data_IF_592736758228
#
_entry.id   IF_592736758228
#
_cell.length_a   1.000
_cell.length_b   1.000
_cell.length_c   1.000
_cell.angle_alpha   90.00
_cell.angle_beta   90.00
_cell.angle_gamma   90.00
#
_symmetry.space_group_name_H-M   'P 1'
#
loop_
_entity.id
_entity.type
_entity.pdbx_description
1 polymer ?
#
# COMPACT_ATOMS: atom_id res chain seq x y z
N UNK A 1 8.35 -1.68 10.57
CA UNK A 1 7.68 -0.71 11.34
C UNK A 1 6.41 -1.76 12.14
N UNK A 2 6.42 -2.05 13.39
CA UNK A 2 5.39 -2.92 14.05
C UNK A 2 4.38 -2.88 14.64
N UNK A 3 3.51 -2.66 13.32
CA UNK A 3 1.80 -1.98 13.29
C UNK A 3 1.29 -2.79 14.57
N UNK A 4 1.55 -3.96 15.19
CA UNK A 4 0.90 -4.62 16.18
C UNK A 4 0.93 -3.80 17.73
N UNK A 5 1.56 -3.55 17.40
CA UNK A 5 1.94 -2.39 19.05
C UNK A 5 0.50 -1.50 18.68
N UNK A 6 0.45 -0.92 17.38
CA UNK A 6 0.35 0.55 17.77
C UNK A 6 -1.38 0.25 17.46
N UNK A 7 -2.01 -1.24 16.93
CA UNK A 7 -3.28 -2.00 16.64
C UNK A 7 -3.90 -2.13 18.36
N UNK A 8 -3.28 -2.71 18.88
CA UNK A 8 -3.22 -3.40 20.30
C UNK A 8 -3.59 -1.89 21.15
N UNK A 9 -2.76 -0.53 21.19
CA UNK A 9 -2.87 0.78 21.98
C UNK A 9 -4.14 1.04 21.41
N UNK A 10 -4.46 1.05 19.90
CA UNK A 10 -5.74 1.48 19.62
C UNK A 10 -7.19 1.28 20.13
N UNK A 11 -6.94 -0.30 20.11
CA UNK A 11 -7.95 -0.99 20.28
C UNK A 11 -8.13 -0.98 21.52
N UNK A 12 -7.34 -1.13 22.71
CA UNK A 12 -7.55 -0.92 24.10
C UNK A 12 -8.36 0.41 24.53
N UNK A 13 -8.05 1.60 23.65
CA UNK A 13 -8.52 3.02 23.91
C UNK A 13 -9.71 2.90 22.70
N UNK A 14 -10.03 1.66 22.46
CA UNK A 14 -11.47 2.09 21.85
C UNK A 14 -11.32 2.76 20.55
N UNK A 15 -10.38 3.87 19.85
CA UNK A 15 -9.76 4.51 19.11
C UNK A 15 -10.01 3.50 17.58
N UNK A 16 -11.02 4.03 16.40
CA UNK A 16 -11.07 3.41 15.76
C UNK A 16 -9.90 3.38 14.43
N UNK A 17 -9.63 2.84 13.59
CA UNK A 17 -8.12 2.70 12.76
C UNK A 17 -8.29 2.29 11.36
N UNK A 18 -7.66 2.29 10.58
CA UNK A 18 -7.44 1.73 9.10
C UNK A 18 -5.79 1.83 8.97
N UNK A 19 -5.50 1.10 8.54
CA UNK A 19 -3.83 0.94 7.94
C UNK A 19 -3.92 0.70 6.71
N UNK A 20 -2.56 1.25 5.96
CA UNK A 20 -2.06 0.39 4.49
C UNK A 20 -0.74 0.30 5.04
N UNK A 21 -0.36 -0.52 4.03
CA UNK A 21 1.38 -0.91 3.68
C UNK A 21 1.69 -1.32 2.75
N UNK A 22 3.08 -1.11 1.88
CA UNK A 22 3.52 -1.45 1.07
C UNK A 22 3.31 -3.15 1.00
N UNK A 23 3.20 -3.24 -0.85
CA UNK A 23 3.49 -5.01 -0.76
C UNK A 23 5.01 -5.23 -1.18
N UNK A 24 5.50 -6.00 0.27
CA UNK A 24 6.72 -5.66 0.33
C UNK A 24 7.37 -7.21 0.07
N UNK A 25 8.34 -7.35 -0.58
CA UNK A 25 8.83 -8.83 -1.07
C UNK A 25 10.01 -9.00 -0.74
N UNK A 26 10.83 -9.82 -0.56
CA UNK A 26 12.04 -9.25 -0.22
C UNK A 26 12.65 -11.19 -0.03
N UNK A 27 13.80 -11.45 -0.37
CA UNK A 27 14.96 -12.41 -0.43
C UNK A 27 15.11 -12.86 0.87
N UNK A 28 14.83 -13.94 1.75
CA UNK A 28 15.27 -14.28 2.97
C UNK A 28 16.89 -14.06 3.44
N UNK A 29 17.48 -14.03 4.57
CA UNK A 29 18.91 -14.07 4.64
C UNK A 29 19.47 -15.00 4.52
N UNK A 30 20.29 -15.63 3.89
CA UNK A 30 21.00 -17.03 3.89
C UNK A 30 20.00 -17.83 3.34
N UNK A 31 18.88 -17.96 2.71
CA UNK A 31 18.26 -18.81 2.25
C UNK A 31 17.65 -18.76 0.60
N UNK A 32 17.45 -19.13 -0.42
CA UNK A 32 17.11 -19.01 -1.52
C UNK A 32 15.50 -18.84 -1.63
N UNK A 33 15.00 -18.23 -0.36
CA UNK A 33 13.60 -18.13 -0.12
C UNK A 33 13.41 -16.62 -0.40
N UNK A 34 11.74 -16.75 -1.13
CA UNK A 34 11.11 -15.06 -0.50
C UNK A 34 9.95 -14.77 0.23
N UNK A 35 10.07 -13.88 1.10
CA UNK A 35 8.82 -13.87 1.89
C UNK A 35 8.06 -12.87 1.24
N UNK A 36 6.72 -12.88 1.64
CA UNK A 36 5.79 -12.18 1.22
C UNK A 36 5.39 -11.28 2.47
N UNK A 37 6.52 -10.40 3.06
CA UNK A 37 6.26 -9.63 3.57
C UNK A 37 5.16 -8.25 4.07
N UNK A 38 4.66 -7.85 2.98
CA UNK A 38 3.39 -7.09 3.04
C UNK A 38 2.24 -7.90 3.06
N UNK A 39 2.21 -8.79 2.51
CA UNK A 39 1.02 -9.61 2.37
C UNK A 39 1.15 -10.10 4.12
N UNK A 40 2.15 -10.99 4.53
CA UNK A 40 2.03 -11.84 6.37
C UNK A 40 1.79 -10.34 6.94
N UNK A 41 2.84 -9.11 6.92
CA UNK A 41 2.14 -8.65 7.95
C UNK A 41 0.46 -8.01 8.05
N UNK A 42 -0.01 -8.13 6.87
CA UNK A 42 -1.81 -7.80 6.65
C UNK A 42 -2.04 -9.01 7.20
N UNK A 43 -1.65 -9.87 7.13
CA UNK A 43 -2.47 -11.41 7.67
C UNK A 43 -2.44 -11.75 9.11
N UNK A 44 -1.34 -11.32 9.81
CA UNK A 44 -0.67 -11.62 11.06
C UNK A 44 -1.69 -10.95 11.43
N UNK A 45 -1.98 -9.20 10.81
CA UNK A 45 -2.84 -8.09 12.04
C UNK A 45 -4.29 -8.71 11.83
N UNK A 46 -4.39 -8.97 10.80
CA UNK A 46 -6.17 -9.78 10.87
C UNK A 46 -6.02 -11.20 11.62
N UNK A 47 -5.16 -11.43 12.09
CA UNK A 47 -5.65 -12.58 12.57
C UNK A 47 -5.46 -14.27 11.87
N UNK A 48 -5.27 -14.19 11.06
CA UNK A 48 -4.99 -15.00 9.22
C UNK A 48 -3.74 -15.61 9.39
N UNK A 49 -3.89 -16.98 8.64
CA UNK A 49 -2.68 -18.04 8.23
C UNK A 49 -2.02 -17.25 7.63
N UNK A 50 -0.59 -17.27 7.59
CA UNK A 50 0.30 -16.27 6.98
C UNK A 50 0.86 -17.05 5.57
N UNK A 51 1.55 -16.42 4.56
CA UNK A 51 1.63 -17.40 3.68
C UNK A 51 3.47 -18.00 3.91
N UNK A 52 3.62 -19.16 3.21
CA UNK A 52 4.90 -19.62 3.08
C UNK A 52 5.70 -19.22 2.59
N UNK A 53 7.12 -18.95 3.05
CA UNK A 53 7.89 -18.72 1.75
C UNK A 53 8.09 -19.43 0.29
N UNK A 54 8.38 -18.40 -1.05
CA UNK A 54 8.09 -18.74 -1.95
C UNK A 54 9.81 -19.63 -2.40
N UNK A 55 9.99 -20.92 -2.77
CA UNK A 55 11.18 -20.68 -3.47
C UNK A 55 11.95 -20.56 -4.45
N UNK A 56 10.91 -19.89 -5.03
CA UNK A 56 11.10 -19.33 -6.22
C UNK A 56 11.37 -17.34 -6.54
N UNK A 57 11.93 -16.75 -6.87
CA UNK A 57 12.21 -15.24 -6.74
C UNK A 57 11.15 -14.72 -7.14
N UNK A 58 10.37 -14.16 -6.61
CA UNK A 58 8.56 -13.54 -6.51
C UNK A 58 9.13 -11.87 -6.29
N UNK A 59 8.31 -11.21 -7.08
CA UNK A 59 7.67 -9.65 -6.91
C UNK A 59 6.91 -8.99 -6.52
N UNK A 60 6.38 -7.96 -6.74
CA UNK A 60 4.72 -7.54 -6.10
C UNK A 60 3.95 -7.79 -7.04
N UNK A 61 4.61 -7.67 -8.20
CA UNK A 61 3.99 -7.37 -9.44
C UNK A 61 3.13 -9.57 -9.85
N UNK A 62 3.68 -10.23 -9.36
CA UNK A 62 3.56 -11.04 -9.60
C UNK A 62 2.32 -12.24 -8.50
N UNK A 63 1.80 -10.95 -7.62
CA UNK A 63 1.24 -11.54 -6.47
C UNK A 63 0.13 -10.84 -7.17
N UNK A 64 -0.38 -9.85 -8.28
CA UNK A 64 -1.09 -9.50 -8.79
C UNK A 64 -1.44 -10.38 -9.93
N UNK A 65 -0.90 -10.60 -10.75
CA UNK A 65 -0.59 -11.64 -11.51
C UNK A 65 -1.27 -13.13 -11.19
N UNK A 66 -0.63 -13.35 -10.14
CA UNK A 66 -1.22 -14.59 -9.80
C UNK A 66 -2.63 -14.45 -8.77
N UNK A 67 -3.69 -13.18 -8.84
CA UNK A 67 -4.81 -13.11 -8.21
C UNK A 67 -4.49 -13.11 -6.52
N UNK A 68 -3.33 -13.42 -5.92
CA UNK A 68 -2.62 -13.29 -4.31
C UNK A 68 -2.98 -11.95 -3.66
N UNK A 69 -2.66 -11.19 -4.54
CA UNK A 69 -3.06 -10.08 -4.15
C UNK A 69 -4.58 -9.47 -3.98
N UNK A 70 -5.34 -9.97 -4.76
CA UNK A 70 -6.66 -9.79 -4.88
C UNK A 70 -7.39 -10.53 -3.65
N UNK A 71 -7.08 -11.70 -3.80
CA UNK A 71 -8.25 -12.68 -2.65
C UNK A 71 -7.32 -12.14 -1.39
N UNK A 72 -6.00 -11.77 -1.00
CA UNK A 72 -5.58 -11.29 0.04
C UNK A 72 -6.37 -10.59 0.55
N UNK A 73 -6.99 -8.90 -0.28
CA UNK A 73 -6.87 -7.73 -0.37
C UNK A 73 -8.31 -7.85 -0.29
N UNK A 74 -9.22 -8.80 -0.69
CA UNK A 74 -11.04 -8.72 0.08
C UNK A 74 -11.04 -8.89 1.62
N UNK A 75 -10.24 -9.79 1.60
CA UNK A 75 -10.22 -10.71 2.76
C UNK A 75 -9.82 -9.74 4.24
N UNK A 76 -8.66 -9.09 3.79
CA UNK A 76 -8.32 -7.72 5.21
C UNK A 76 -9.11 -6.53 4.81
N UNK A 77 -9.28 -6.04 3.83
CA UNK A 77 -9.62 -4.96 3.36
C UNK A 77 -10.84 -4.81 4.41
N UNK A 78 -12.02 -5.79 4.61
CA UNK A 78 -13.18 -5.97 5.57
C UNK A 78 -12.83 -5.48 7.01
N UNK A 79 -11.49 -5.48 7.41
CA UNK A 79 -11.16 -5.38 8.60
C UNK A 79 -10.05 -4.20 8.70
N UNK A 80 -10.47 -3.26 7.41
CA UNK A 80 -9.35 -1.89 8.05
C UNK A 80 -8.05 -2.01 7.44
N UNK A 81 -7.38 -3.28 6.85
CA UNK A 81 -6.19 -2.96 6.66
C UNK A 81 -6.57 -3.33 5.24
N UNK A 82 -5.14 -2.56 4.64
CA UNK A 82 -5.25 -2.31 3.07
C UNK A 82 -3.60 -2.41 2.96
N UNK A 83 -3.29 -3.35 1.05
CA UNK A 83 -2.29 -3.60 0.74
C UNK A 83 -1.83 -2.86 -0.70
N UNK A 84 -1.00 -2.48 -0.34
CA UNK A 84 -0.45 -1.01 -1.75
C UNK A 84 -0.27 -2.40 -2.98
N UNK A 85 -0.55 -2.31 -4.08
CA UNK A 85 -0.21 -3.23 -5.35
C UNK A 85 1.22 -3.22 -5.53
N UNK A 86 2.09 -2.72 -5.34
CA UNK A 86 3.25 -2.78 -5.45
C UNK A 86 3.87 -1.71 -4.03
N UNK A 87 3.99 0.28 -3.96
CA UNK A 87 4.12 0.84 -2.92
C UNK A 87 3.69 1.89 -3.32
N UNK A 88 3.69 2.92 -2.31
CA UNK A 88 2.94 4.00 -2.56
C UNK A 88 2.84 4.60 -3.94
N UNK A 89 4.54 5.11 -4.04
CA UNK A 89 4.74 5.85 -5.24
C UNK A 89 4.32 5.24 -6.42
N UNK A 90 4.36 3.70 -6.40
CA UNK A 90 3.78 3.22 -8.08
C UNK A 90 2.33 3.15 -8.25
N UNK A 91 1.53 3.19 -6.97
CA UNK A 91 0.14 2.94 -7.17
C UNK A 91 -0.35 5.06 -7.50
N UNK A 92 0.01 5.89 -6.93
CA UNK A 92 -0.35 7.10 -7.34
C UNK A 92 0.23 7.22 -8.39
N UNK A 93 1.70 7.22 -8.81
CA UNK A 93 1.92 7.06 -10.13
C UNK A 93 0.58 6.41 -10.87
N UNK A 94 0.25 5.09 -10.62
CA UNK A 94 -0.70 4.31 -11.46
C UNK A 94 -1.73 5.17 -11.82
N UNK A 95 -2.52 5.66 -10.74
CA UNK A 95 -4.11 6.41 -10.70
C UNK A 95 -3.98 7.98 -10.85
N UNK A 96 -2.95 8.57 -10.90
CA UNK A 96 -2.87 9.78 -11.03
C UNK A 96 -1.58 10.51 -12.31
N UNK A 97 -1.63 9.69 -13.03
CA UNK A 97 -0.15 9.70 -14.19
C UNK A 97 0.02 10.95 -14.49
N UNK A 98 -1.03 11.87 -15.31
CA UNK A 98 -0.68 12.76 -16.32
C UNK A 98 -0.44 13.88 -15.07
N UNK A 99 -1.14 14.08 -14.20
CA UNK A 99 -1.08 15.47 -13.15
C UNK A 99 0.89 15.28 -12.87
N UNK A 100 1.02 14.16 -12.29
CA UNK A 100 2.18 13.60 -11.81
C UNK A 100 3.78 13.79 -12.62
N UNK A 101 2.93 13.70 -13.58
CA UNK A 101 4.52 13.58 -15.07
C UNK A 101 4.30 15.12 -15.13
N UNK A 102 3.63 15.96 -15.36
CA UNK A 102 3.34 17.51 -15.71
C UNK A 102 3.89 18.17 -14.75
N UNK A 103 3.61 17.58 -13.09
CA UNK A 103 4.06 18.19 -12.48
C UNK A 103 5.62 18.15 -11.85
N UNK A 104 6.17 17.03 -12.28
CA UNK A 104 7.61 16.54 -12.26
C UNK A 104 8.17 16.79 -13.50
N UNK A 105 7.75 17.37 -14.50
CA UNK A 105 8.53 17.13 -15.67
C UNK A 105 8.79 16.20 -16.26
N UNK A 106 8.17 14.59 -16.02
CA UNK A 106 8.96 13.39 -16.53
C UNK A 106 7.56 13.34 -18.15
N UNK A 107 8.61 12.43 -18.38
CA UNK A 107 8.16 12.08 -20.06
C UNK A 107 7.30 10.54 -19.90
N UNK A 108 7.61 10.08 -18.31
CA UNK A 108 7.04 8.57 -18.60
C UNK A 108 6.93 8.32 -17.09
N UNK A 109 5.64 7.23 -16.71
CA UNK A 109 5.52 6.74 -15.39
C UNK A 109 6.67 6.42 -14.46
N UNK A 110 7.35 5.50 -15.49
CA UNK A 110 8.84 5.13 -14.71
C UNK A 110 9.75 5.84 -14.46
N UNK A 111 10.07 7.08 -14.70
CA UNK A 111 10.88 8.08 -14.49
C UNK A 111 10.21 8.94 -13.65
N UNK A 112 9.22 9.01 -13.21
CA UNK A 112 8.51 9.50 -12.17
C UNK A 112 8.57 8.84 -10.44
N UNK A 113 8.41 7.41 -11.19
CA UNK A 113 8.52 6.54 -9.83
C UNK A 113 9.60 6.54 -8.99
N UNK A 114 10.55 6.39 -9.85
CA UNK A 114 12.12 6.18 -9.69
C UNK A 114 12.69 7.69 -9.17
N UNK A 115 11.63 8.87 -9.73
CA UNK A 115 11.70 10.34 -8.62
C UNK A 115 11.64 10.37 -7.51
N UNK A 116 10.46 9.81 -7.46
CA UNK A 116 9.86 9.57 -5.82
C UNK A 116 10.36 8.78 -5.04
N UNK A 117 10.97 7.74 -5.33
CA UNK A 117 11.42 6.52 -4.71
C UNK A 117 13.07 7.41 -4.04
N UNK A 118 13.87 7.62 -4.82
CA UNK A 118 14.29 8.18 -4.28
C UNK A 118 15.08 9.06 -2.86
N UNK A 119 14.07 10.15 -2.99
CA UNK A 119 13.76 10.80 -1.33
C UNK A 119 12.36 10.49 -1.12
N UNK A 120 11.74 9.97 -0.78
CA UNK A 120 10.38 9.84 -0.80
C UNK A 120 9.61 10.30 0.03
N UNK A 121 10.18 10.46 1.37
CA UNK A 121 9.03 11.78 2.51
C UNK A 121 9.19 12.97 1.77
N UNK A 122 10.08 13.52 1.20
CA UNK A 122 10.73 14.92 0.89
C UNK A 122 10.08 15.39 -0.63
N UNK A 123 10.26 14.13 -1.49
CA UNK A 123 9.65 14.63 -3.22
C UNK A 123 8.29 14.27 -3.05
N UNK A 124 7.43 13.43 -2.12
CA UNK A 124 6.12 13.36 -1.93
C UNK A 124 5.28 14.84 -1.78
N UNK A 125 6.21 15.37 -0.12
CA UNK A 125 5.65 16.69 0.20
C UNK A 125 5.77 17.44 -0.94
N UNK A 126 6.84 17.51 -1.85
CA UNK A 126 6.67 18.33 -3.03
C UNK A 126 5.38 18.47 -3.93
N UNK A 127 5.48 17.37 -4.31
CA UNK A 127 4.66 16.83 -5.39
C UNK A 127 3.05 17.46 -5.32
N UNK A 128 3.12 16.92 -3.72
CA UNK A 128 1.67 17.05 -3.21
C UNK A 128 1.27 18.74 -3.27
N UNK A 129 2.07 19.62 -3.50
CA UNK A 129 1.84 20.78 -3.26
C UNK A 129 1.65 21.20 -5.22
N UNK A 130 1.67 21.14 -6.34
CA UNK A 130 1.80 20.81 -7.51
C UNK A 130 0.45 19.98 -8.00
N UNK A 131 0.06 18.53 -7.36
CA UNK A 131 -0.86 18.05 -7.25
C UNK A 131 -2.31 18.03 -6.65
N UNK A 132 -2.46 19.17 -5.57
CA UNK A 132 -3.24 19.00 -4.62
C UNK A 132 -4.91 19.35 -5.05
N UNK A 133 -4.80 20.16 -6.20
CA UNK A 133 -6.27 20.39 -6.90
C UNK A 133 -6.59 19.17 -7.83
N UNK A 134 -5.76 18.02 -8.03
CA UNK A 134 -5.90 16.87 -8.90
C UNK A 134 -6.19 15.59 -8.06
N UNK A 135 -6.36 15.94 -6.67
CA UNK A 135 -6.15 14.81 -5.58
C UNK A 135 -7.47 13.90 -5.44
N UNK A 136 -8.51 14.88 -5.97
CA UNK A 136 -10.20 14.33 -6.12
C UNK A 136 -10.33 12.95 -7.37
N UNK A 137 -9.38 12.91 -8.23
CA UNK A 137 -9.73 12.16 -8.99
C UNK A 137 -9.27 10.59 -8.49
N UNK A 138 -8.32 10.92 -7.42
CA UNK A 138 -8.17 9.17 -6.45
C UNK A 138 -9.31 8.65 -6.33
N UNK A 139 -10.81 9.59 -6.38
CA UNK A 139 -12.11 8.75 -5.98
C UNK A 139 -12.36 7.22 -6.05
N UNK A 140 -11.83 7.05 -7.42
CA UNK A 140 -12.19 5.56 -7.87
C UNK A 140 -10.99 4.64 -7.65
N UNK A 141 -10.06 5.14 -6.70
CA UNK A 141 -8.41 4.65 -7.14
C UNK A 141 -8.56 3.27 -6.14
N UNK A 142 -7.56 2.24 -6.06
CA UNK A 142 -7.27 1.81 -3.88
C UNK A 142 -6.98 2.81 -3.07
N UNK A 143 -6.12 3.54 -3.54
CA UNK A 143 -5.63 4.71 -2.43
C UNK A 143 -7.00 5.54 -1.70
N UNK A 144 -7.76 5.92 -2.52
CA UNK A 144 -8.80 6.53 -0.74
C UNK A 144 -9.92 5.21 -0.31
N UNK A 145 -9.28 4.37 -0.83
CA UNK A 145 -10.59 2.87 0.42
C UNK A 145 -10.29 3.02 1.52
N UNK A 146 -9.06 2.92 2.14
CA UNK A 146 -8.53 3.26 3.74
C UNK A 146 -9.64 4.55 3.95
N UNK A 147 -9.34 5.70 3.68
CA UNK A 147 -9.97 6.61 3.94
C UNK A 147 -11.20 7.02 3.84
N UNK A 148 -12.19 6.33 2.94
CA UNK A 148 -13.07 6.10 2.97
C UNK A 148 -13.79 5.25 3.87
N UNK A 149 -13.08 4.10 4.08
CA UNK A 149 -13.01 3.33 5.42
C UNK A 149 -13.23 3.85 6.63
N UNK A 150 -12.36 4.87 6.78
CA UNK A 150 -11.98 5.66 8.26
C UNK A 150 -13.41 6.28 8.21
N UNK A 151 -13.91 7.28 7.03
CA UNK A 151 -14.92 7.87 7.13
C UNK A 151 -16.10 7.27 7.74
N UNK A 152 -16.41 5.95 6.64
CA UNK A 152 -17.52 5.13 7.57
C UNK A 152 -17.87 4.63 8.64
N UNK A 153 -16.92 4.54 9.15
CA UNK A 153 -16.80 3.88 10.70
C UNK A 153 -17.01 5.23 11.65
N UNK A 154 -16.50 6.75 11.64
CA UNK A 154 -16.72 7.63 12.15
C UNK A 154 -18.35 7.69 11.95
N UNK A 155 -18.62 7.99 11.17
CA UNK A 155 -20.37 7.86 10.36
C UNK A 155 -21.15 6.80 11.31
N UNK A 156 -21.06 5.67 11.35
CA UNK A 156 -21.55 4.71 11.75
C UNK A 156 -22.10 4.26 10.22
N UNK A 157 -21.33 4.17 9.31
CA UNK A 157 -22.33 3.76 8.03
C UNK A 157 -21.53 2.25 7.46
#
# INVERSE_FOLDING_TARGET
ISFKIYVAILDALEIPWVMRTDNDISKLKDQDKWQYSGINRCLDIAGLEKFEHSDTQIVPIDTITSGDWQTVSEEINKRGIYLSKIDLETDLVGELSTPILNALGKRNDQGAIEFLQKKKALRMRELLKDIKTDLHKLNAGELVKPLNHLVKIIRGE
#
